data_IF_567350058226
#
_entry.id   IF_567350058226
#
_cell.length_a   1.000
_cell.length_b   1.000
_cell.length_c   1.000
_cell.angle_alpha   90.00
_cell.angle_beta   90.00
_cell.angle_gamma   90.00
#
_symmetry.space_group_name_H-M   'P 1'
#
loop_
_entity.id
_entity.type
_entity.pdbx_description
1 polymer ?
#
# COMPACT_ATOMS: atom_id res chain seq x y z
N UNK A 1 32.40 -11.66 -31.20
CA UNK A 1 32.26 -12.51 -30.13
C UNK A 1 31.35 -11.89 -28.76
N UNK A 2 31.61 -10.67 -28.32
CA UNK A 2 30.61 -10.30 -27.73
C UNK A 2 29.21 -10.09 -27.64
N UNK A 3 28.65 -9.66 -28.79
CA UNK A 3 26.87 -9.79 -29.26
C UNK A 3 26.47 -10.77 -29.58
N UNK A 4 27.20 -11.63 -29.49
CA UNK A 4 26.36 -13.04 -29.50
C UNK A 4 25.90 -13.49 -28.00
N UNK A 5 26.77 -13.61 -27.38
CA UNK A 5 26.56 -13.69 -25.69
C UNK A 5 25.25 -12.66 -25.16
N UNK A 6 25.64 -11.35 -25.60
CA UNK A 6 24.56 -10.63 -25.54
C UNK A 6 23.18 -10.90 -25.61
N UNK A 7 22.82 -11.28 -27.35
CA UNK A 7 21.77 -12.04 -27.39
C UNK A 7 21.16 -13.30 -27.08
N UNK A 8 21.97 -14.32 -26.82
CA UNK A 8 22.10 -15.21 -25.65
C UNK A 8 21.30 -14.93 -24.78
N UNK A 9 21.98 -14.42 -23.63
CA UNK A 9 21.88 -13.27 -22.40
C UNK A 9 19.97 -12.91 -22.42
N UNK A 10 19.99 -12.39 -23.61
CA UNK A 10 18.38 -11.74 -23.67
C UNK A 10 17.49 -12.81 -23.66
N UNK A 11 17.57 -13.78 -25.07
CA UNK A 11 16.83 -14.79 -24.95
C UNK A 11 16.52 -15.35 -24.18
N UNK A 12 17.74 -15.80 -22.43
CA UNK A 12 17.36 -16.80 -21.63
C UNK A 12 16.70 -15.95 -20.88
N UNK A 13 16.61 -14.56 -20.57
CA UNK A 13 15.80 -13.29 -19.67
C UNK A 13 14.39 -13.87 -20.34
N UNK A 14 13.84 -13.88 -22.06
CA UNK A 14 12.62 -13.86 -22.34
C UNK A 14 12.12 -15.00 -22.06
N UNK A 15 12.61 -15.77 -22.18
CA UNK A 15 12.40 -17.18 -22.21
C UNK A 15 11.64 -17.27 -20.46
N UNK A 16 12.60 -17.47 -19.63
CA UNK A 16 12.44 -17.24 -18.37
C UNK A 16 11.56 -16.72 -18.15
N UNK A 17 11.30 -14.95 -18.45
CA UNK A 17 10.02 -14.54 -18.07
C UNK A 17 8.71 -15.14 -18.77
N UNK A 18 8.47 -15.64 -19.86
CA UNK A 18 7.74 -16.69 -20.34
C UNK A 18 7.22 -18.04 -19.24
N UNK A 19 8.64 -18.55 -19.08
CA UNK A 19 8.00 -20.00 -18.02
C UNK A 19 7.05 -19.33 -16.54
N UNK A 20 7.82 -18.03 -16.37
CA UNK A 20 7.18 -17.42 -15.07
C UNK A 20 5.60 -17.29 -14.97
N UNK A 21 5.46 -16.36 -16.62
CA UNK A 21 3.76 -16.14 -16.67
C UNK A 21 3.54 -17.24 -16.98
N UNK A 22 3.68 -18.85 -17.48
CA UNK A 22 3.13 -19.67 -17.71
C UNK A 22 2.55 -20.37 -16.55
N UNK A 23 3.47 -20.63 -15.44
CA UNK A 23 3.53 -20.59 -14.42
C UNK A 23 2.43 -20.25 -13.23
N UNK A 24 2.47 -19.30 -13.08
CA UNK A 24 1.20 -18.19 -12.80
C UNK A 24 0.19 -18.74 -12.97
N UNK A 25 0.32 -18.28 -14.17
CA UNK A 25 -1.89 -18.71 -14.73
C UNK A 25 -1.73 -20.13 -14.55
N UNK A 26 -0.89 -21.20 -14.32
CA UNK A 26 -1.49 -22.61 -13.87
C UNK A 26 -1.79 -22.56 -12.65
N UNK A 27 -0.70 -21.40 -11.73
CA UNK A 27 -1.04 -21.84 -10.65
C UNK A 27 -2.43 -21.07 -9.96
N UNK A 28 -3.11 -19.76 -11.08
CA UNK A 28 -4.27 -19.26 -10.86
C UNK A 28 -5.06 -20.39 -11.19
N UNK A 29 -4.87 -21.26 -12.07
CA UNK A 29 -5.98 -21.77 -12.48
C UNK A 29 -6.62 -23.07 -11.68
N UNK A 30 -5.18 -23.69 -10.84
CA UNK A 30 -5.32 -24.69 -9.83
C UNK A 30 -6.12 -24.34 -8.49
N UNK A 31 -5.32 -22.71 -8.31
CA UNK A 31 -5.94 -22.20 -7.35
C UNK A 31 -7.73 -21.98 -7.49
N UNK A 32 -8.41 -21.52 -8.64
CA UNK A 32 -9.51 -21.47 -8.81
C UNK A 32 -10.36 -22.85 -8.77
N UNK A 33 -9.90 -23.94 -9.50
CA UNK A 33 -10.00 -24.84 -9.19
C UNK A 33 -10.10 -25.40 -7.71
N UNK A 34 -9.10 -25.75 -7.05
CA UNK A 34 -9.39 -25.46 -5.10
C UNK A 34 -10.06 -24.64 -4.71
N UNK A 35 -10.21 -23.54 -5.03
CA UNK A 35 -11.30 -22.55 -4.88
C UNK A 35 -12.76 -23.15 -4.74
N UNK A 36 -13.13 -23.64 -5.89
CA UNK A 36 -14.42 -23.68 -6.74
C UNK A 36 -15.09 -25.18 -5.95
N UNK A 37 -14.00 -26.25 -5.74
CA UNK A 37 -14.06 -27.45 -4.97
C UNK A 37 -14.26 -27.27 -3.34
N UNK A 38 -13.81 -26.25 -2.51
CA UNK A 38 -13.67 -25.80 -0.89
C UNK A 38 -14.99 -25.28 -0.93
N UNK A 39 -15.30 -26.05 0.24
CA UNK A 39 -16.79 -25.55 1.13
C UNK A 39 -16.61 -23.84 1.49
N UNK A 40 -17.46 -22.90 0.66
CA UNK A 40 -17.56 -21.73 1.56
C UNK A 40 -17.26 -21.25 2.67
N UNK A 41 -17.75 -22.17 3.16
CA UNK A 41 -17.47 -21.43 5.00
C UNK A 41 -15.77 -21.63 5.34
N UNK A 42 -15.27 -23.21 5.13
CA UNK A 42 -13.65 -23.91 5.15
C UNK A 42 -13.14 -22.18 4.29
N UNK A 43 -13.38 -22.06 2.82
CA UNK A 43 -12.71 -20.82 2.37
C UNK A 43 -12.95 -19.91 3.20
N UNK A 44 -13.88 -19.35 3.42
CA UNK A 44 -14.08 -18.04 4.28
C UNK A 44 -13.21 -18.44 6.47
N UNK A 45 -13.38 -19.42 6.72
CA UNK A 45 -12.18 -19.69 7.89
C UNK A 45 -10.84 -19.49 7.26
N UNK A 46 -10.67 -19.63 6.67
CA UNK A 46 -9.20 -19.87 5.67
C UNK A 46 -8.32 -18.24 5.40
N UNK A 47 -9.49 -17.81 4.41
CA UNK A 47 -9.22 -16.07 4.44
C UNK A 47 -8.99 -15.67 5.98
N UNK A 48 -10.01 -15.66 6.95
CA UNK A 48 -9.98 -15.05 8.06
C UNK A 48 -8.74 -15.58 8.56
N UNK A 49 -8.20 -16.14 9.03
CA UNK A 49 -6.68 -17.52 9.26
C UNK A 49 -5.40 -16.38 8.96
N UNK A 50 -5.84 -16.49 7.39
CA UNK A 50 -4.67 -15.67 6.21
C UNK A 50 -4.59 -13.84 7.30
N UNK A 51 -5.91 -13.29 7.18
CA UNK A 51 -6.13 -11.75 7.95
C UNK A 51 -4.85 -11.99 9.12
N UNK A 52 -5.41 -12.81 10.10
CA UNK A 52 -4.77 -12.60 11.45
C UNK A 52 -3.46 -13.19 11.41
N UNK A 53 -2.80 -14.01 10.21
CA UNK A 53 -1.26 -14.17 10.38
C UNK A 53 -0.53 -12.61 10.12
N UNK A 54 -1.20 -11.92 9.25
CA UNK A 54 -0.83 -10.50 8.75
C UNK A 54 -0.96 -9.37 9.73
N UNK A 55 -2.25 -9.31 10.27
CA UNK A 55 -2.25 -8.88 11.64
C UNK A 55 -1.17 -9.16 12.88
N UNK A 56 -0.69 -10.53 12.93
CA UNK A 56 0.38 -10.61 13.89
C UNK A 56 1.45 -10.46 12.97
N UNK A 57 2.17 -10.25 11.81
CA UNK A 57 3.32 -10.13 10.73
C UNK A 57 3.23 -8.43 11.43
N UNK A 58 2.34 -7.50 11.58
CA UNK A 58 2.13 -6.22 11.68
C UNK A 58 2.60 -6.14 13.29
N UNK A 59 2.43 -6.43 13.83
CA UNK A 59 2.69 -6.59 15.31
C UNK A 59 4.12 -6.93 15.59
N UNK A 60 4.52 -7.78 14.64
CA UNK A 60 5.64 -8.37 14.97
C UNK A 60 7.07 -7.12 14.64
N UNK A 61 6.60 -6.51 13.35
CA UNK A 61 7.17 -5.68 12.31
C UNK A 61 7.56 -4.09 13.27
N UNK A 62 6.23 -3.63 14.09
CA UNK A 62 6.00 -3.16 14.91
C UNK A 62 6.73 -2.66 16.08
N UNK A 63 7.14 -3.80 16.86
CA UNK A 63 7.66 -4.30 17.83
C UNK A 63 9.24 -4.01 17.93
N UNK A 64 9.58 -4.25 16.00
CA UNK A 64 10.95 -3.79 15.56
C UNK A 64 11.35 -2.45 15.51
N UNK A 65 10.09 -1.73 15.75
CA UNK A 65 10.72 -0.30 15.44
C UNK A 65 10.70 0.34 13.86
N UNK A 66 10.24 -1.00 13.01
CA UNK A 66 10.13 -0.79 11.45
C UNK A 66 8.83 -0.59 10.64
N UNK A 67 7.57 -1.35 10.73
CA UNK A 67 6.26 -1.32 10.55
C UNK A 67 6.63 -2.42 9.96
N UNK A 68 5.29 -2.49 9.17
CA UNK A 68 5.44 -4.06 8.84
C UNK A 68 5.54 -3.85 6.93
N UNK A 69 5.41 -2.49 6.64
CA UNK A 69 5.56 -2.06 5.23
C UNK A 69 6.97 -2.30 4.63
N UNK A 70 7.93 -1.58 5.51
CA UNK A 70 9.24 -1.79 5.66
C UNK A 70 9.62 -2.78 5.87
N UNK A 71 9.77 -3.32 6.61
CA UNK A 71 9.91 -5.15 6.98
C UNK A 71 10.03 -5.95 5.76
N UNK A 72 8.57 -5.89 5.16
CA UNK A 72 7.94 -6.58 3.96
C UNK A 72 9.04 -6.28 2.48
N UNK A 73 9.35 -4.85 2.67
CA UNK A 73 10.22 -3.92 1.38
C UNK A 73 11.71 -5.02 1.63
N UNK A 74 11.94 -4.55 3.01
CA UNK A 74 13.42 -4.92 2.91
C UNK A 74 13.98 -6.63 3.35
N UNK A 75 13.07 -7.35 2.90
CA UNK A 75 12.84 -8.61 3.27
C UNK A 75 14.01 -9.64 4.42
N UNK A 76 13.81 -8.80 5.60
CA UNK A 76 14.31 -9.19 6.41
C UNK A 76 14.73 -10.28 7.53
N UNK A 77 13.68 -11.27 6.64
CA UNK A 77 14.16 -12.42 7.53
C UNK A 77 12.99 -13.63 6.70
N UNK A 78 13.03 -14.83 7.26
CA UNK A 78 12.34 -15.98 6.50
C UNK A 78 10.69 -15.95 6.99
N UNK A 79 10.35 -14.99 8.06
CA UNK A 79 9.00 -14.88 8.25
C UNK A 79 8.33 -14.04 6.55
N UNK A 80 9.02 -13.79 6.16
CA UNK A 80 8.92 -12.51 4.95
C UNK A 80 8.46 -13.53 3.83
N UNK A 81 9.14 -14.46 3.69
CA UNK A 81 8.42 -15.47 2.45
C UNK A 81 7.47 -16.43 2.89
N UNK A 82 6.84 -16.68 4.18
CA UNK A 82 6.04 -16.81 4.92
C UNK A 82 4.49 -15.47 4.28
N UNK A 83 4.72 -14.31 4.69
CA UNK A 83 4.20 -13.03 3.99
C UNK A 83 3.79 -13.01 2.59
N UNK A 84 4.63 -13.43 2.10
CA UNK A 84 5.03 -13.69 0.73
C UNK A 84 3.65 -14.54 0.05
N UNK A 85 3.75 -15.68 0.60
CA UNK A 85 2.88 -16.82 0.68
C UNK A 85 1.70 -16.47 0.67
N UNK A 86 1.36 -15.90 2.54
CA UNK A 86 0.20 -15.57 2.84
C UNK A 86 -0.69 -14.17 1.58
N UNK A 87 0.38 -13.47 1.68
CA UNK A 87 -0.03 -12.70 0.46
C UNK A 87 -0.83 -12.78 -1.14
N UNK A 88 -0.25 -13.94 -1.49
CA UNK A 88 -0.51 -14.42 -2.95
C UNK A 88 -1.66 -15.13 -3.14
N UNK A 89 -2.00 -15.86 -1.97
CA UNK A 89 -3.68 -16.50 -1.60
C UNK A 89 -4.47 -15.75 -1.21
N UNK A 90 -4.46 -14.75 -0.55
CA UNK A 90 -5.31 -13.80 -0.56
C UNK A 90 -5.67 -12.64 -1.59
N UNK A 91 -4.27 -12.25 -2.39
CA UNK A 91 -4.62 -11.57 -3.32
C UNK A 91 -5.09 -12.56 -4.83
N UNK A 92 -4.88 -13.96 -5.07
CA UNK A 92 -5.60 -14.77 -5.89
C UNK A 92 -7.31 -14.75 -5.52
N UNK A 93 -7.44 -15.02 -4.13
CA UNK A 93 -8.87 -15.03 -3.50
C UNK A 93 -9.63 -13.95 -4.42
N UNK A 94 -8.84 -12.57 -3.29
CA UNK A 94 -9.83 -11.29 -3.94
C UNK A 94 -10.07 -11.31 -5.47
N UNK A 95 -9.04 -10.74 -6.49
CA UNK A 95 -8.99 -11.51 -7.75
C UNK A 95 -10.15 -11.96 -8.21
N UNK A 96 -10.00 -13.57 -8.00
CA UNK A 96 -11.21 -14.30 -8.47
C UNK A 96 -12.80 -13.57 -7.93
N UNK A 97 -12.77 -13.43 -6.36
CA UNK A 97 -13.55 -12.80 -5.99
C UNK A 97 -14.57 -11.56 -6.71
N UNK A 98 -14.05 -10.60 -7.29
CA UNK A 98 -13.81 -9.49 -7.98
C UNK A 98 -14.67 -9.91 -9.52
N UNK A 99 -14.06 -10.79 -10.21
CA UNK A 99 -13.92 -11.34 -10.85
C UNK A 99 -15.31 -11.88 -11.25
N UNK A 100 -15.38 -12.73 -10.43
CA UNK A 100 -17.16 -13.31 -10.11
C UNK A 100 -17.98 -12.79 -9.45
N UNK A 101 -17.61 -11.48 -9.25
CA UNK A 101 -19.29 -10.44 -8.64
C UNK A 101 -19.42 -9.70 -10.03
N UNK A 102 -18.20 -9.44 -11.48
CA UNK A 102 -18.90 -8.64 -12.30
C UNK A 102 -19.52 -9.46 -13.15
N UNK A 103 -19.10 -10.80 -12.88
CA UNK A 103 -19.89 -11.66 -14.09
C UNK A 103 -21.31 -11.88 -13.77
N UNK A 104 -21.86 -11.38 -12.10
CA UNK A 104 -23.62 -11.41 -11.87
C UNK A 104 -24.40 -10.63 -12.08
N UNK A 105 -25.54 -10.97 -12.47
CA UNK A 105 -26.72 -9.38 -12.83
C UNK A 105 -26.41 -8.69 -11.78
N UNK A 106 -26.72 -7.33 -12.36
CA UNK A 106 -26.73 -6.25 -11.26
C UNK A 106 -27.25 -6.12 -9.92
N UNK A 107 -28.14 -7.04 -10.03
CA UNK A 107 -29.05 -6.70 -8.26
C UNK A 107 -28.23 -7.80 -7.44
N UNK A 108 -27.49 -9.30 -8.25
CA UNK A 108 -27.05 -10.06 -7.09
C UNK A 108 -25.74 -9.86 -6.95
N UNK A 109 -25.26 -9.14 -7.84
CA UNK A 109 -23.59 -8.28 -7.60
C UNK A 109 -23.89 -7.46 -6.79
N UNK A 110 -24.51 -6.56 -6.60
CA UNK A 110 -24.88 -5.42 -5.63
C UNK A 110 -24.85 -6.31 -4.13
N UNK A 111 -25.79 -7.28 -3.99
CA UNK A 111 -25.98 -7.60 -2.42
C UNK A 111 -24.81 -8.89 -2.28
N UNK A 112 -23.75 -8.92 -3.21
CA UNK A 112 -22.54 -9.51 -2.86
C UNK A 112 -21.79 -8.52 -2.35
N UNK A 113 -21.60 -7.06 -3.27
CA UNK A 113 -20.97 -6.45 -2.68
C UNK A 113 -21.27 -5.91 -1.60
N UNK A 114 -22.31 -5.48 -0.59
CA UNK A 114 -22.62 -5.42 0.10
C UNK A 114 -22.07 -6.03 1.00
N UNK A 115 -22.95 -6.82 1.25
CA UNK A 115 -22.37 -7.95 2.26
C UNK A 115 -20.68 -8.56 2.78
N UNK A 116 -19.76 -8.09 1.70
CA UNK A 116 -18.23 -8.34 1.45
C UNK A 116 -17.71 -6.88 1.67
N UNK A 117 -17.76 -6.05 1.39
CA UNK A 117 -17.02 -4.63 1.14
C UNK A 117 -16.42 -4.74 2.92
N UNK A 118 -16.90 -4.73 4.21
CA UNK A 118 -16.03 -4.65 5.12
C UNK A 118 -14.69 -5.86 4.70
N UNK A 119 -14.89 -6.70 4.38
CA UNK A 119 -13.40 -7.75 4.37
C UNK A 119 -13.04 -7.28 3.21
N UNK A 120 -13.69 -6.69 2.55
CA UNK A 120 -12.58 -6.36 1.17
C UNK A 120 -12.00 -4.68 1.25
N UNK A 121 -12.16 -3.96 2.04
CA UNK A 121 -12.14 -3.03 2.79
C UNK A 121 -10.39 -2.96 3.62
N UNK A 122 -10.85 -4.11 3.95
CA UNK A 122 -9.52 -4.59 5.27
C UNK A 122 -8.56 -5.57 4.76
N UNK A 123 -9.08 -6.16 3.67
CA UNK A 123 -7.87 -6.56 2.59
C UNK A 123 -7.10 -5.77 1.85
N UNK A 124 -7.35 -5.08 1.41
CA UNK A 124 -7.24 -3.49 0.69
C UNK A 124 -6.09 -2.96 1.64
N UNK A 125 -6.65 -2.49 2.94
CA UNK A 125 -5.81 -1.71 3.48
C UNK A 125 -4.80 -2.50 3.99
N UNK A 126 -5.11 -3.67 4.00
CA UNK A 126 -3.45 -4.74 4.74
C UNK A 126 -2.41 -5.35 3.76
N UNK A 127 -3.62 -5.49 2.43
CA UNK A 127 -2.31 -6.26 1.46
C UNK A 127 -2.12 -5.21 0.34
N UNK A 128 -2.01 -3.92 -0.25
CA UNK A 128 -1.99 -3.23 -1.13
C UNK A 128 -0.89 -3.02 -1.12
N UNK A 129 0.03 -2.58 0.40
CA UNK A 129 0.90 -1.50 0.73
C UNK A 129 1.63 -2.60 0.49
N UNK A 130 2.10 -4.04 0.68
CA UNK A 130 2.83 -5.22 0.44
C UNK A 130 3.00 -5.51 -0.75
N UNK A 131 2.05 -4.98 -1.59
CA UNK A 131 2.04 -5.58 -3.17
C UNK A 131 3.02 -3.94 -3.75
N UNK A 132 2.46 -3.14 -3.08
CA UNK A 132 3.09 -1.47 -3.31
C UNK A 132 5.00 -1.50 -2.87
N UNK A 133 4.98 -2.04 -1.86
CA UNK A 133 6.36 -2.60 -1.38
C UNK A 133 7.20 -3.58 -2.60
N UNK A 134 6.80 -4.47 -2.73
CA UNK A 134 6.91 -5.10 -3.92
C UNK A 134 7.18 -4.61 -5.40
N UNK A 135 6.39 -3.83 -5.57
CA UNK A 135 6.27 -2.60 -6.75
C UNK A 135 7.50 -1.77 -7.15
N UNK A 136 7.94 -1.39 -5.85
CA UNK A 136 9.19 -0.45 -5.95
C UNK A 136 10.32 -1.14 -5.11
N UNK A 137 10.35 -2.10 -4.87
CA UNK A 137 12.12 -2.77 -4.11
C UNK A 137 12.57 -3.07 -5.10
N UNK A 138 12.61 -3.27 -6.95
CA UNK A 138 13.42 -4.18 -7.54
C UNK A 138 13.85 -2.98 -9.02
N UNK A 139 13.51 -1.85 -8.46
CA UNK A 139 13.03 -0.54 -10.36
C UNK A 139 13.41 0.42 -9.57
N UNK A 140 13.64 1.63 -10.96
CA UNK A 140 13.15 2.86 -11.40
C UNK A 140 11.65 3.09 -11.19
N UNK A 141 10.83 2.23 -11.28
CA UNK A 141 9.57 2.56 -11.37
C UNK A 141 8.67 3.63 -10.43
N UNK A 142 7.89 4.50 -10.82
CA UNK A 142 7.41 5.46 -10.43
C UNK A 142 5.28 5.09 -11.00
N UNK A 143 4.83 6.05 -10.07
CA UNK A 143 3.46 5.78 -10.33
C UNK A 143 2.94 4.92 -10.25
N UNK A 144 2.43 4.07 -9.27
CA UNK A 144 2.04 2.52 -9.10
C UNK A 144 1.04 3.02 -9.43
N UNK A 145 0.13 3.90 -8.57
CA UNK A 145 -1.46 4.20 -8.73
C UNK A 145 -1.74 4.03 -10.44
N UNK A 146 -0.60 4.38 -11.53
CA UNK A 146 -1.13 4.68 -12.82
C UNK A 146 -0.57 3.58 -13.61
N UNK A 147 0.38 2.79 -13.00
CA UNK A 147 1.10 1.57 -14.11
C UNK A 147 0.88 0.13 -13.02
N UNK A 148 0.90 0.39 -11.33
CA UNK A 148 0.95 -0.50 -11.01
C UNK A 148 -0.26 -1.70 -10.47
N UNK A 149 -1.00 -0.50 -10.02
CA UNK A 149 -2.37 -0.70 -9.05
C UNK A 149 -3.52 -1.92 -10.30
N UNK A 150 -3.34 -2.90 -9.42
CA UNK A 150 -4.27 -4.21 -9.90
C UNK A 150 -5.70 -4.01 -9.81
N UNK A 151 -6.52 -3.94 -10.86
CA UNK A 151 -7.80 -3.53 -11.36
C UNK A 151 -8.81 -3.98 -10.31
N UNK A 152 -8.53 -5.28 -9.41
CA UNK A 152 -9.06 -6.14 -8.22
C UNK A 152 -9.27 -4.59 -6.82
N UNK A 153 -8.35 -3.92 -6.91
CA UNK A 153 -7.59 -3.03 -6.02
C UNK A 153 -8.72 -1.68 -6.09
N UNK A 154 -8.95 -1.51 -7.70
CA UNK A 154 -9.18 -0.57 -7.84
C UNK A 154 -10.65 -0.93 -7.76
N UNK A 155 -11.17 -1.56 -8.23
CA UNK A 155 -12.51 -2.08 -8.05
C UNK A 155 -13.67 -2.38 -6.39
N UNK A 156 -12.26 -2.96 -6.23
CA UNK A 156 -12.73 -2.82 -4.57
C UNK A 156 -13.06 -1.38 -3.70
N UNK A 157 -12.22 -0.26 -4.15
CA UNK A 157 -12.26 0.96 -3.68
C UNK A 157 -13.22 1.41 -4.08
N UNK A 158 -14.14 1.32 -5.52
CA UNK A 158 -14.95 2.18 -6.37
C UNK A 158 -16.53 1.34 -5.31
N UNK A 159 -16.14 0.21 -4.93
CA UNK A 159 -17.48 -0.17 -4.46
C UNK A 159 -17.62 0.43 -3.05
N UNK A 160 -16.70 0.64 -2.21
CA UNK A 160 -16.33 1.49 -0.89
C UNK A 160 -16.81 2.67 -1.16
N UNK A 161 -16.39 3.44 -1.67
CA UNK A 161 -17.25 4.91 -2.13
C UNK A 161 -18.52 4.88 -2.78
N UNK A 162 -18.73 3.75 -3.96
CA UNK A 162 -20.29 3.79 -3.79
C UNK A 162 -21.20 3.92 -2.89
N UNK A 163 -20.90 3.27 -1.83
CA UNK A 163 -21.47 2.55 -0.49
C UNK A 163 -21.23 3.94 0.59
N UNK A 164 -20.38 4.35 0.69
CA UNK A 164 -20.34 5.39 1.41
C UNK A 164 -20.94 6.87 1.04
N UNK A 165 -21.12 6.90 -0.78
CA UNK A 165 -21.60 8.37 -1.06
C UNK A 165 -23.19 7.57 -0.88
N UNK A 166 -23.62 6.54 -1.03
CA UNK A 166 -25.10 6.03 -0.14
C UNK A 166 -25.21 6.50 1.14
N UNK A 167 -24.33 5.89 2.15
CA UNK A 167 -24.42 6.77 3.33
C UNK A 167 -24.35 7.64 3.92
N UNK A 168 -23.49 9.03 3.31
CA UNK A 168 -23.79 10.22 3.63
C UNK A 168 -24.95 11.01 3.99
N UNK A 169 -25.49 10.70 4.55
CA UNK A 169 -26.64 11.25 4.77
C UNK A 169 -26.73 10.55 7.01
N UNK A 170 -24.96 10.85 7.47
CA UNK A 170 -24.47 10.97 8.58
C UNK A 170 -23.39 11.40 8.90
N UNK A 171 -24.03 12.49 9.98
CA UNK A 171 -22.76 13.50 10.76
C UNK A 171 -21.05 12.89 10.88
N UNK A 172 -19.92 13.97 10.48
CA UNK A 172 -18.95 13.57 10.71
C UNK A 172 -18.60 12.99 12.52
N UNK A 173 -18.21 11.64 12.50
CA UNK A 173 -18.48 11.15 14.10
C UNK A 173 -16.63 11.27 14.36
N UNK A 174 -16.51 12.28 15.60
CA UNK A 174 -15.21 12.24 16.07
C UNK A 174 -14.69 10.86 16.54
N UNK A 175 -15.46 9.79 16.33
CA UNK A 175 -14.70 8.78 17.17
C UNK A 175 -13.17 8.35 16.13
N UNK A 176 -12.86 8.42 15.07
CA UNK A 176 -11.59 8.53 14.68
C UNK A 176 -10.41 9.15 15.72
N UNK A 177 -11.01 10.11 16.26
CA UNK A 177 -9.59 9.90 17.53
C UNK A 177 -9.47 9.11 18.94
N UNK A 178 -10.43 8.68 19.09
CA UNK A 178 -10.45 7.79 19.91
C UNK A 178 -9.55 6.22 19.54
N UNK A 179 -9.19 5.49 18.66
CA UNK A 179 -8.52 4.37 18.65
C UNK A 179 -7.56 4.47 17.41
N UNK A 180 -6.88 5.75 17.67
CA UNK A 180 -5.84 5.59 16.38
C UNK A 180 -4.12 4.29 16.33
N UNK A 181 -4.18 3.95 17.61
CA UNK A 181 -2.98 3.15 17.98
C UNK A 181 -3.57 1.83 16.96
N UNK A 182 -4.39 1.58 16.62
CA UNK A 182 -5.13 0.45 16.35
C UNK A 182 -5.37 0.79 14.74
N UNK A 183 -5.57 1.73 14.15
CA UNK A 183 -6.29 2.04 12.77
C UNK A 183 -5.15 1.91 11.78
N UNK A 184 -5.70 0.90 10.64
CA UNK A 184 -4.51 0.69 9.37
C UNK A 184 -5.11 1.73 8.69
N UNK A 185 -4.16 2.50 7.53
CA UNK A 185 -3.75 3.58 7.00
C UNK A 185 -5.36 3.38 5.98
N UNK A 186 -6.23 4.41 5.89
CA UNK A 186 -7.36 4.77 5.03
C UNK A 186 -7.34 3.93 3.50
N UNK A 187 -6.20 5.60 3.28
CA UNK A 187 -5.23 5.07 1.81
C UNK A 187 -4.84 4.33 1.49
N UNK A 188 -5.04 2.77 1.22
CA UNK A 188 -3.90 1.98 0.33
C UNK A 188 -2.94 1.89 -0.16
N UNK A 189 -3.46 3.28 -0.89
CA UNK A 189 -2.02 3.72 -1.96
C UNK A 189 -1.18 4.82 -1.19
N UNK A 190 -1.30 5.22 -0.28
CA UNK A 190 -0.03 5.89 0.36
C UNK A 190 1.25 5.87 0.67
N UNK A 191 1.73 4.30 0.76
CA UNK A 191 3.28 4.22 0.47
C UNK A 191 3.62 4.48 -0.40
N UNK A 192 2.52 4.27 -1.86
CA UNK A 192 3.14 4.62 -3.01
C UNK A 192 3.51 5.98 -3.09
N UNK A 193 2.99 6.99 -2.90
CA UNK A 193 2.61 8.31 -2.86
C UNK A 193 4.46 8.56 -1.40
N UNK A 194 4.43 8.10 -0.85
CA UNK A 194 5.67 8.20 -0.05
C UNK A 194 6.95 7.70 -0.78
N UNK A 195 6.79 6.65 -1.82
CA UNK A 195 7.89 6.16 -2.78
C UNK A 195 8.12 7.13 -3.96
N UNK A 196 7.31 7.74 -4.53
CA UNK A 196 7.10 8.50 -5.67
C UNK A 196 7.83 10.08 -4.67
N UNK A 197 7.06 10.39 -3.60
CA UNK A 197 8.26 11.51 -2.68
C UNK A 197 9.84 11.30 -2.38
N UNK A 198 10.13 10.04 -2.26
CA UNK A 198 11.43 9.82 -1.62
C UNK A 198 11.95 10.22 -3.17
N UNK A 199 11.76 9.30 -4.64
CA UNK A 199 12.25 9.48 -5.70
C UNK A 199 12.01 11.15 -5.91
N UNK A 200 11.34 12.04 -5.94
CA UNK A 200 11.50 13.18 -6.18
C UNK A 200 12.34 13.92 -5.37
N UNK A 201 12.39 13.91 -4.17
CA UNK A 201 13.81 14.10 -3.63
C UNK A 201 15.28 13.69 -3.75
N UNK A 202 15.34 12.29 -4.64
CA UNK A 202 16.47 12.09 -5.09
C UNK A 202 16.76 12.97 -6.22
N UNK A 203 15.59 13.25 -6.82
CA UNK A 203 15.83 13.78 -8.28
C UNK A 203 16.45 15.84 -8.02
N UNK A 204 15.79 15.95 -7.01
CA UNK A 204 16.58 17.44 -6.30
C UNK A 204 17.91 17.13 -5.99
N UNK A 205 18.44 16.03 -5.08
CA UNK A 205 19.73 16.39 -5.07
C UNK A 205 20.65 15.58 -6.08
N UNK A 206 20.03 14.95 -6.89
CA UNK A 206 20.45 14.65 -8.37
C UNK A 206 21.89 15.94 -8.57
N UNK A 207 22.50 15.61 -9.42
CA UNK A 207 23.50 17.17 -10.17
C UNK A 207 23.42 16.78 -11.20
N UNK A 208 22.92 15.66 -12.15
CA UNK A 208 22.43 15.41 -13.44
C UNK A 208 21.17 15.44 -13.54
N UNK A 209 19.99 15.68 -12.87
CA UNK A 209 18.65 15.81 -13.37
C UNK A 209 18.35 17.15 -14.10
N UNK A 210 17.65 17.07 -15.28
CA UNK A 210 17.49 18.87 -15.57
C UNK A 210 16.48 19.58 -14.92
N UNK A 211 16.60 20.70 -15.09
CA UNK A 211 15.46 21.64 -14.71
C UNK A 211 13.94 21.85 -14.76
N UNK A 212 13.33 21.02 -15.93
CA UNK A 212 12.10 20.23 -15.66
C UNK A 212 11.92 19.58 -14.87
N UNK A 213 12.64 18.34 -14.60
CA UNK A 213 12.91 17.39 -13.66
C UNK A 213 12.56 17.53 -12.30
N UNK A 214 13.47 18.58 -11.88
CA UNK A 214 13.75 19.79 -10.37
C UNK A 214 12.31 19.84 -10.38
N UNK A 215 12.27 20.93 -11.42
CA UNK A 215 10.74 21.53 -11.20
C UNK A 215 9.28 20.63 -10.42
N UNK A 216 9.52 19.58 -11.49
CA UNK A 216 8.48 18.60 -11.30
C UNK A 216 8.11 17.98 -10.01
N UNK A 217 9.82 17.69 -9.58
CA UNK A 217 9.93 16.87 -8.45
C UNK A 217 9.50 17.88 -7.30
N UNK A 218 10.14 19.12 -7.15
CA UNK A 218 9.42 20.15 -6.35
C UNK A 218 7.59 20.25 -6.26
N UNK A 219 7.24 20.35 -7.26
CA UNK A 219 5.40 20.28 -7.28
C UNK A 219 4.85 19.17 -6.91
N UNK A 220 5.45 17.76 -6.99
CA UNK A 220 5.58 16.45 -6.67
C UNK A 220 5.40 16.71 -5.03
N UNK A 221 6.48 16.96 -4.30
CA UNK A 221 6.44 16.96 -2.78
C UNK A 221 6.19 17.91 -2.48
N UNK A 222 5.32 19.33 -2.51
CA UNK A 222 4.65 20.32 -2.59
C UNK A 222 3.24 19.54 -2.47
N UNK A 223 2.85 19.09 -3.33
CA UNK A 223 1.47 18.28 -3.31
C UNK A 223 1.79 17.14 -2.05
N UNK A 224 2.76 16.17 -2.07
CA UNK A 224 2.76 15.28 -0.83
C UNK A 224 2.86 15.67 0.47
N UNK A 225 3.43 17.20 0.30
CA UNK A 225 3.17 17.49 2.14
C UNK A 225 2.23 17.71 2.46
N UNK A 226 1.27 18.75 1.15
CA UNK A 226 0.00 18.81 1.88
C UNK A 226 -0.94 17.69 2.45
N UNK A 227 -1.21 16.58 0.88
CA UNK A 227 -1.27 15.12 1.39
C UNK A 227 -1.39 14.91 2.64
N UNK A 228 -0.12 14.50 3.18
CA UNK A 228 0.58 14.11 4.24
C UNK A 228 -0.50 14.56 5.65
N UNK A 229 -0.25 15.92 5.77
CA UNK A 229 -0.50 16.63 6.93
C UNK A 229 -2.19 16.46 6.59
N UNK A 230 -2.76 16.55 5.57
CA UNK A 230 -4.73 16.51 5.41
C UNK A 230 -4.57 14.77 6.15
N UNK A 231 -3.87 13.78 5.71
CA UNK A 231 -4.01 12.27 6.33
C UNK A 231 -3.88 12.63 8.06
N UNK A 232 -3.09 13.64 8.43
CA UNK A 232 -2.74 13.06 9.80
C UNK A 232 -3.88 14.08 10.88
N UNK A 233 -4.19 15.09 10.06
CA UNK A 233 -5.04 16.11 10.64
C UNK A 233 -6.37 15.51 10.83
N UNK A 234 -7.24 14.27 9.72
CA UNK A 234 -8.30 13.94 10.02
C UNK A 234 -7.99 11.79 10.33
N UNK A 235 -6.58 12.12 11.08
CA UNK A 235 -6.53 10.82 11.71
C UNK A 235 -6.46 9.26 10.67
N UNK A 236 -5.75 9.48 9.44
CA UNK A 236 -6.83 8.55 8.20
C UNK A 236 -5.31 7.92 7.97
N UNK A 237 -4.28 8.20 8.82
CA UNK A 237 -2.94 6.93 8.63
C UNK A 237 -2.60 6.66 10.07
N UNK A 238 -2.03 5.29 9.96
CA UNK A 238 -1.81 4.83 10.96
C UNK A 238 0.07 5.35 11.92
N UNK A 239 -0.12 5.47 12.92
CA UNK A 239 1.02 5.53 13.59
C UNK A 239 2.18 4.41 13.59
N UNK A 240 2.04 4.06 12.44
CA UNK A 240 3.33 3.26 12.13
C UNK A 240 4.28 3.73 11.04
N UNK A 241 3.44 4.34 10.41
CA UNK A 241 4.16 5.71 9.53
C UNK A 241 5.35 6.87 10.17
N UNK A 242 5.51 6.68 11.61
CA UNK A 242 6.32 7.44 12.32
C UNK A 242 6.98 6.91 13.38
N UNK A 243 6.96 5.66 13.21
CA UNK A 243 8.35 4.45 13.30
C UNK A 243 9.52 5.00 12.94
N UNK A 244 10.75 5.00 13.62
CA UNK A 244 12.21 5.30 13.10
C UNK A 244 12.71 5.17 11.70
N UNK A 245 12.01 3.49 11.31
CA UNK A 245 13.02 2.99 10.27
C UNK A 245 11.83 3.11 9.10
N UNK A 246 10.57 3.55 9.86
CA UNK A 246 9.61 3.90 8.47
C UNK A 246 10.23 5.08 7.34
N UNK A 247 9.71 4.19 6.16
CA UNK A 247 10.33 5.18 4.58
C UNK A 247 9.53 6.67 4.45
N UNK A 248 8.28 6.45 5.57
CA UNK A 248 8.31 7.93 5.93
C UNK A 248 8.69 8.49 6.47
N UNK A 249 9.36 8.42 7.30
CA UNK A 249 10.40 8.77 8.55
C UNK A 249 11.80 9.65 7.69
N UNK A 250 12.20 8.34 7.20
CA UNK A 250 13.58 8.35 5.48
C UNK A 250 12.88 9.36 4.76
N UNK A 251 11.76 9.81 4.29
CA UNK A 251 11.51 10.75 3.91
C UNK A 251 11.59 11.90 4.17
N UNK A 252 11.08 11.80 5.48
CA UNK A 252 10.99 13.32 6.00
C UNK A 252 12.67 13.71 6.71
N UNK A 253 13.30 12.60 6.90
CA UNK A 253 14.55 13.71 7.21
C UNK A 253 15.27 13.78 5.28
N UNK A 254 15.70 13.37 4.55
CA UNK A 254 15.70 13.51 3.05
C UNK A 254 14.82 14.94 2.46
N UNK A 255 13.99 15.07 3.22
CA UNK A 255 12.71 16.64 2.68
C UNK A 255 13.55 17.66 3.41
N UNK A 256 13.92 17.55 4.95
CA UNK A 256 14.68 18.24 5.50
C UNK A 256 15.95 18.73 5.05
N UNK A 257 16.53 18.12 4.42
CA UNK A 257 17.79 18.48 3.80
C UNK A 257 18.21 19.05 2.09
N UNK A 258 16.49 18.94 2.22
CA UNK A 258 16.41 20.02 0.59
C UNK A 258 15.95 21.14 1.40
N UNK A 259 14.87 21.35 1.88
CA UNK A 259 14.06 22.58 1.71
C UNK A 259 14.85 23.79 2.77
N UNK A 260 14.53 24.80 2.31
CA UNK A 260 15.07 25.62 2.46
C UNK A 260 14.65 26.18 4.12
N UNK A 261 15.93 26.76 5.16
CA UNK A 261 15.46 27.22 6.38
C UNK A 261 14.41 27.53 6.40
N UNK A 262 13.99 28.60 5.59
CA UNK A 262 12.67 29.56 5.26
C UNK A 262 11.69 28.94 5.33
N UNK A 263 11.26 27.63 4.73
CA UNK A 263 10.81 26.74 4.43
C UNK A 263 9.62 26.40 5.53
N UNK A 264 8.26 26.90 5.37
CA UNK A 264 7.44 26.85 6.57
C UNK A 264 6.18 26.25 6.42
N UNK A 265 5.50 25.44 6.55
CA UNK A 265 4.19 23.98 6.70
C UNK A 265 3.97 23.64 8.14
N UNK A 266 2.15 23.46 7.47
CA UNK A 266 1.82 23.14 8.74
C UNK A 266 2.55 21.58 8.89
N UNK A 267 2.95 20.44 8.30
CA UNK A 267 3.75 19.46 8.70
C UNK A 267 5.12 19.65 8.91
N UNK A 268 5.86 21.08 8.25
CA UNK A 268 6.47 20.59 9.33
C UNK A 268 7.19 21.46 10.28
N UNK A 269 6.33 22.03 10.78
CA UNK A 269 6.15 22.38 11.99
C UNK A 269 5.14 21.38 12.99
N UNK A 270 4.64 20.32 12.60
CA UNK A 270 4.06 19.78 12.94
C UNK A 270 5.43 18.54 13.24
N UNK A 271 6.04 17.72 12.16
CA UNK A 271 7.00 17.30 12.31
C UNK A 271 8.32 18.17 13.42
N UNK A 272 8.68 19.22 13.34
CA UNK A 272 9.67 20.01 14.24
C UNK A 272 10.18 19.89 15.79
N UNK A 273 8.33 20.18 16.03
CA UNK A 273 8.01 20.21 17.43
C UNK A 273 7.64 18.86 17.61
N UNK A 274 8.12 17.84 16.59
CA UNK A 274 7.98 16.41 17.50
C UNK A 274 6.46 15.86 17.84
N UNK A 275 5.79 16.60 17.44
CA UNK A 275 4.16 16.29 17.87
C UNK A 275 3.31 14.94 17.41
N UNK A 276 4.63 14.21 16.06
CA UNK A 276 4.04 12.77 15.79
C UNK A 276 4.38 11.69 17.16
N UNK A 277 4.47 12.33 18.32
CA UNK A 277 4.99 11.28 19.19
C UNK A 277 3.57 11.16 20.09
N UNK A 278 2.58 12.26 20.24
CA UNK A 278 1.37 12.23 21.07
C UNK A 278 0.37 11.37 19.95
N UNK A 279 0.54 11.66 18.60
CA UNK A 279 -0.06 11.31 17.52
C UNK A 279 -1.09 9.78 17.64
N UNK A 280 -0.56 8.74 18.06
CA UNK A 280 -0.80 7.45 18.88
C UNK A 280 -1.62 7.59 19.76
N UNK A 281 -1.63 8.80 20.89
CA UNK A 281 -2.24 8.66 22.13
C UNK A 281 -4.04 9.35 21.53
N UNK A 282 -4.06 9.59 20.14
CA UNK A 282 -5.49 11.02 19.33
C UNK A 282 -5.20 12.37 20.21
N UNK A 283 -4.34 12.53 20.67
CA UNK A 283 -3.63 14.13 21.46
C UNK A 283 -3.37 15.46 20.81
N UNK A 284 -2.74 15.09 19.07
CA UNK A 284 -2.29 16.12 18.54
C UNK A 284 -2.58 17.41 18.38
N UNK A 285 -3.69 17.76 19.11
CA UNK A 285 -3.96 19.00 19.22
C UNK A 285 -4.35 20.08 20.20
N UNK A 286 -3.45 20.32 21.28
CA UNK A 286 -4.05 20.64 22.41
C UNK A 286 -4.61 22.29 21.89
N UNK A 287 -5.86 22.54 22.17
CA UNK A 287 -6.63 23.75 21.66
C UNK A 287 -5.66 25.01 21.68
#
# INVERSE_FOLDING_TARGET
MSNTLEIQQQQRKVDNKNLISKLEEREKVLMAERVQTMDPRKRLNQIKIKMAHLEWYHKICKTKGIGYYDCYKNQLGSSDRDVTRLKKFLTNYWKNFVEGVERKPQKEGAFIRGTWLYSGRNYRRMVEPLDIAEYYRDSDKRDYQTHGRSRHYILLEQWQEDDDAEKLKSSPNNKKKQNVAGILTEDSCFWAKVEDALISCKLLKSGTSSAVEKQSAKENLDMFEQYAMNQINNYAVSPEIFLKESSFMKWWKTFQEIIETSHDSPLCDFMKNGRYLQYEKGSTFLQ
#
